data_IF_718864251623
#
_entry.id   IF_718864251623
#
_cell.length_a   1.000
_cell.length_b   1.000
_cell.length_c   1.000
_cell.angle_alpha   90.00
_cell.angle_beta   90.00
_cell.angle_gamma   90.00
#
_symmetry.space_group_name_H-M   'P 1'
#
loop_
_entity.id
_entity.type
_entity.pdbx_description
1 polymer ?
#
# COMPACT_ATOMS: atom_id res chain seq x y z
N UNK A 1 22.18 7.01 -13.04
CA UNK A 1 20.45 7.87 -12.97
C UNK A 1 20.21 8.31 -11.56
N UNK A 2 19.85 9.12 -11.67
CA UNK A 2 19.20 9.72 -10.32
C UNK A 2 18.36 9.03 -8.96
N UNK A 3 18.48 9.08 -8.02
CA UNK A 3 17.42 8.42 -6.96
C UNK A 3 16.67 8.39 -7.32
N UNK A 4 16.01 9.55 -7.73
CA UNK A 4 14.28 9.33 -8.05
C UNK A 4 13.83 8.64 -8.66
N UNK A 5 14.62 8.67 -10.01
CA UNK A 5 14.04 8.14 -11.43
C UNK A 5 13.91 6.78 -10.83
N UNK A 6 15.49 5.95 -10.10
CA UNK A 6 15.28 4.92 -9.92
C UNK A 6 14.19 4.16 -8.77
N UNK A 7 13.77 5.23 -8.15
CA UNK A 7 12.50 4.94 -7.18
C UNK A 7 11.45 4.99 -7.58
N UNK A 8 11.01 6.16 -8.62
CA UNK A 8 9.76 6.07 -9.55
C UNK A 8 9.92 4.71 -10.08
N UNK A 9 11.04 4.35 -11.09
CA UNK A 9 10.55 3.06 -11.87
C UNK A 9 10.26 1.94 -10.70
N UNK A 10 10.81 1.38 -9.89
CA UNK A 10 10.75 0.37 -8.87
C UNK A 10 9.54 0.68 -8.18
N UNK A 11 8.80 1.33 -8.09
CA UNK A 11 7.58 2.01 -7.52
C UNK A 11 6.42 1.29 -8.73
N UNK A 12 6.79 1.98 -9.95
CA UNK A 12 5.90 1.42 -10.52
C UNK A 12 5.93 -0.36 -11.23
N UNK A 13 7.04 -0.68 -11.18
CA UNK A 13 7.35 -2.28 -10.84
C UNK A 13 6.65 -2.84 -10.52
N UNK A 14 6.78 -2.54 -9.06
CA UNK A 14 6.00 -3.14 -7.92
C UNK A 14 4.17 -2.95 -8.02
N UNK A 15 4.15 -1.84 -8.29
CA UNK A 15 2.41 -1.94 -8.70
C UNK A 15 1.93 -2.69 -9.89
N UNK A 16 2.50 -2.61 -10.61
CA UNK A 16 2.53 -3.91 -11.83
C UNK A 16 2.42 -5.19 -11.35
N UNK A 17 3.37 -5.71 -10.93
CA UNK A 17 3.54 -7.01 -9.83
C UNK A 17 2.30 -7.16 -8.90
N UNK A 18 2.13 -6.21 -8.12
CA UNK A 18 1.18 -6.06 -7.07
C UNK A 18 -0.53 -6.51 -7.87
N UNK A 19 -0.50 -5.59 -9.19
CA UNK A 19 -1.79 -5.97 -10.33
C UNK A 19 -1.64 -7.55 -10.57
N UNK A 20 -0.66 -7.98 -11.21
CA UNK A 20 -0.55 -9.19 -11.68
C UNK A 20 -0.61 -10.75 -10.91
N UNK A 21 -0.19 -10.54 -8.95
CA UNK A 21 0.39 -11.37 -8.73
C UNK A 21 0.27 -10.79 -7.10
N UNK A 22 -0.95 -10.54 -6.76
CA UNK A 22 -1.34 -10.11 -5.44
C UNK A 22 -0.55 -11.00 -4.00
N UNK A 23 -0.62 -12.41 -4.53
CA UNK A 23 -0.49 -13.50 -3.67
C UNK A 23 0.73 -13.08 -3.28
N UNK A 24 1.96 -12.95 -3.50
CA UNK A 24 2.80 -12.78 -3.23
C UNK A 24 3.52 -11.98 -2.61
N UNK A 25 2.12 -10.96 -2.03
CA UNK A 25 2.94 -9.88 -1.44
C UNK A 25 1.61 -10.27 0.48
N UNK A 26 2.66 -10.00 1.00
CA UNK A 26 2.10 -9.47 2.56
C UNK A 26 2.47 -8.53 2.74
N UNK A 27 1.17 -7.74 3.33
CA UNK A 27 1.09 -6.40 3.74
C UNK A 27 0.59 -6.24 5.45
N UNK A 28 1.99 -6.07 6.22
CA UNK A 28 1.90 -5.63 7.18
C UNK A 28 0.98 -3.75 7.73
N UNK A 29 -0.03 -3.70 8.12
CA UNK A 29 -0.21 -2.35 8.45
C UNK A 29 -0.44 -2.10 9.82
N UNK A 30 -0.25 -0.43 10.63
CA UNK A 30 -0.57 -0.17 11.76
C UNK A 30 -0.97 0.74 11.80
N UNK A 31 -2.00 1.25 12.45
CA UNK A 31 -2.13 2.78 12.70
C UNK A 31 -2.23 3.11 14.48
N UNK A 32 -1.36 3.94 15.06
CA UNK A 32 -1.59 4.83 16.25
C UNK A 32 -2.56 5.84 16.36
N UNK A 33 -4.44 5.47 16.57
CA UNK A 33 -4.95 6.55 17.00
C UNK A 33 -4.92 6.83 18.14
N UNK A 34 -4.65 7.97 18.37
CA UNK A 34 -4.43 9.06 19.73
C UNK A 34 -5.87 9.49 20.27
N UNK A 35 -6.87 9.33 19.18
CA UNK A 35 -8.65 9.72 19.49
C UNK A 35 -9.30 9.12 18.14
N UNK A 36 -10.30 9.94 18.13
CA UNK A 36 -11.19 9.18 17.11
C UNK A 36 -10.89 9.34 15.82
N UNK A 37 -11.18 8.63 14.55
CA UNK A 37 -10.66 8.41 13.77
C UNK A 37 -11.20 9.67 12.62
N UNK A 38 -10.60 10.40 12.18
CA UNK A 38 -10.90 11.45 11.01
C UNK A 38 -10.11 11.33 9.42
N UNK A 39 -10.16 12.39 8.32
CA UNK A 39 -10.13 11.84 6.96
C UNK A 39 -8.61 11.43 6.91
N UNK A 40 -7.75 11.95 8.13
CA UNK A 40 -6.17 12.00 7.17
C UNK A 40 -5.87 10.42 7.96
N UNK A 41 -6.63 9.34 8.66
CA UNK A 41 -6.47 8.14 8.79
C UNK A 41 -6.98 7.31 7.43
N UNK A 42 -8.20 7.96 6.95
CA UNK A 42 -8.73 7.70 5.67
C UNK A 42 -7.34 7.60 4.48
N UNK A 43 -7.12 8.95 4.49
CA UNK A 43 -6.20 9.21 3.70
C UNK A 43 -4.75 8.66 3.64
N UNK A 44 -4.46 8.54 4.82
CA UNK A 44 -3.02 8.38 5.08
C UNK A 44 -2.56 6.71 5.39
N UNK A 45 -3.60 5.65 5.81
CA UNK A 45 -3.56 4.20 5.33
C UNK A 45 -4.68 3.24 4.95
N UNK A 46 -6.17 3.92 5.14
CA UNK A 46 -7.52 2.90 5.40
C UNK A 46 -7.96 3.00 3.85
N UNK A 47 -8.32 3.70 2.91
CA UNK A 47 -8.04 3.88 1.64
C UNK A 47 -7.44 3.10 1.09
N UNK A 48 -6.30 3.25 1.53
CA UNK A 48 -5.26 1.60 0.06
C UNK A 48 -5.23 0.30 1.21
N UNK A 49 -5.23 0.23 2.35
CA UNK A 49 -5.19 -0.94 2.83
C UNK A 49 -6.33 -1.90 2.56
N UNK A 50 -7.73 -1.25 2.19
CA UNK A 50 -9.23 -1.88 1.64
C UNK A 50 -8.42 -2.34 -0.11
N UNK A 51 -8.00 -1.22 -0.93
CA UNK A 51 -7.51 -1.16 -2.26
C UNK A 51 -6.51 -2.47 -2.39
N UNK A 52 -5.46 -2.83 -1.35
CA UNK A 52 -4.41 -3.96 -1.54
C UNK A 52 -5.66 -5.68 -1.14
N UNK A 53 -6.66 -4.66 0.15
CA UNK A 53 -7.36 -6.26 0.21
C UNK A 53 -8.31 -6.88 -0.99
N UNK A 54 -8.73 -5.46 -1.71
CA UNK A 54 -9.58 -6.18 -2.70
C UNK A 54 -8.77 -6.74 -4.01
N UNK A 55 -7.37 -5.64 -3.84
CA UNK A 55 -6.61 -6.70 -5.13
C UNK A 55 -6.37 -8.51 -4.63
N UNK A 56 -6.50 -8.75 -3.49
CA UNK A 56 -6.55 -10.16 -3.45
C UNK A 56 -4.84 -10.23 -2.17
N UNK A 57 -4.49 -8.97 -2.12
CA UNK A 57 -2.76 -8.96 -1.40
C UNK A 57 -3.05 -9.60 0.46
N UNK A 58 -2.44 -10.40 0.67
CA UNK A 58 -2.48 -11.14 2.58
C UNK A 58 -2.59 -9.33 3.04
N UNK A 59 -3.53 -9.11 4.20
CA UNK A 59 -3.28 -8.26 5.10
C UNK A 59 -3.80 -9.20 6.96
N UNK A 60 -3.26 -10.15 6.59
CA UNK A 60 -3.58 -10.75 8.30
C UNK A 60 -2.47 -10.63 9.20
#
# INVERSE_FOLDING_TARGET
MDSFTATAHRSTEVADVVARHPERFRVLTGERPTGALHLGHYFGTIRERVRLQDAGVETR
#
